data_IF_207387533943
#
_entry.id   IF_207387533943
#
_cell.length_a   1.000
_cell.length_b   1.000
_cell.length_c   1.000
_cell.angle_alpha   90.00
_cell.angle_beta   90.00
_cell.angle_gamma   90.00
#
_symmetry.space_group_name_H-M   'P 1'
#
loop_
_entity.id
_entity.type
_entity.pdbx_description
1 polymer ?
#
# COMPACT_ATOMS: atom_id res chain seq x y z
N UNK A 1 8.18 -11.42 5.49
CA UNK A 1 8.47 -10.74 3.97
C UNK A 1 7.09 -11.26 3.61
N UNK A 2 6.29 -9.84 3.59
CA UNK A 2 5.32 -10.02 3.02
C UNK A 2 5.08 -8.29 2.21
N UNK A 3 5.13 -8.65 0.90
CA UNK A 3 4.69 -7.27 0.24
C UNK A 3 3.31 -7.38 0.45
N UNK A 4 2.58 -6.00 0.23
CA UNK A 4 0.97 -6.48 0.28
C UNK A 4 0.71 -6.69 -1.34
N UNK A 5 -0.74 -7.12 -1.71
CA UNK A 5 -0.65 -7.24 -2.54
C UNK A 5 -1.23 -5.97 -2.70
N UNK A 6 -0.24 -5.38 -4.02
CA UNK A 6 -0.37 -4.11 -4.38
C UNK A 6 -1.52 -4.64 -5.38
N UNK A 7 -3.09 -3.89 -4.98
CA UNK A 7 -3.71 -3.28 -6.09
C UNK A 7 -3.08 -2.84 -6.75
N UNK A 8 -3.06 -2.84 -8.59
CA UNK A 8 -1.53 -2.84 -9.22
C UNK A 8 -1.65 -1.35 -9.41
N UNK A 9 -0.01 -0.87 -9.63
CA UNK A 9 0.69 0.08 -9.11
C UNK A 9 0.07 0.94 -9.50
N UNK A 10 -0.54 2.13 -8.74
CA UNK A 10 -1.58 3.12 -9.77
C UNK A 10 -1.05 3.66 -11.12
N UNK A 11 -1.51 3.08 -12.37
CA UNK A 11 -0.64 3.28 -13.51
C UNK A 11 -0.22 4.79 -13.97
N UNK A 12 0.85 4.97 -13.68
CA UNK A 12 1.23 6.26 -13.78
C UNK A 12 0.34 7.37 -14.55
N UNK A 13 -0.43 7.93 -13.85
CA UNK A 13 -1.65 8.66 -15.12
C UNK A 13 -0.41 9.66 -15.64
N UNK A 14 -0.87 9.30 -17.20
CA UNK A 14 0.43 9.39 -18.38
C UNK A 14 0.34 10.87 -18.35
N UNK A 15 1.14 11.42 -17.58
CA UNK A 15 0.86 12.75 -17.53
C UNK A 15 1.25 13.37 -19.14
N UNK A 16 0.01 14.45 -19.65
CA UNK A 16 -0.15 14.35 -20.78
C UNK A 16 0.69 15.95 -20.88
N UNK A 17 1.81 15.84 -21.33
CA UNK A 17 2.45 17.25 -21.30
C UNK A 17 2.49 18.45 -22.30
N UNK A 18 1.38 19.20 -21.29
CA UNK A 18 0.79 20.62 -22.11
C UNK A 18 2.17 21.31 -21.79
N UNK A 19 3.08 21.62 -22.56
CA UNK A 19 4.25 22.62 -22.45
C UNK A 19 3.51 23.90 -22.55
N UNK A 20 3.51 24.88 -21.75
CA UNK A 20 3.24 26.22 -21.24
C UNK A 20 4.15 27.32 -22.08
N UNK A 21 3.73 27.78 -23.74
CA UNK A 21 3.97 29.43 -24.15
C UNK A 21 3.53 30.14 -23.21
N UNK A 22 4.89 31.13 -23.22
CA UNK A 22 5.11 32.63 -22.93
C UNK A 22 4.86 32.92 -20.93
N UNK A 23 5.45 33.67 -21.24
CA UNK A 23 5.84 34.47 -20.33
C UNK A 23 5.37 35.92 -19.23
N UNK A 24 5.58 35.80 -18.08
CA UNK A 24 4.98 36.44 -16.90
C UNK A 24 5.77 36.61 -15.86
N UNK A 25 5.85 37.76 -15.43
CA UNK A 25 7.15 38.22 -14.21
C UNK A 25 6.47 37.36 -12.69
N UNK A 26 7.33 37.46 -11.94
CA UNK A 26 6.92 37.31 -10.68
C UNK A 26 7.02 37.78 -9.83
N UNK A 27 6.28 37.52 -7.97
CA UNK A 27 6.34 39.05 -7.44
C UNK A 27 7.37 38.44 -6.05
N UNK A 28 7.34 39.48 -5.68
CA UNK A 28 8.38 39.47 -4.50
C UNK A 28 7.64 38.88 -3.50
N UNK A 29 9.09 38.65 -1.72
CA UNK A 29 8.47 37.78 -0.97
C UNK A 29 8.26 39.06 0.15
N UNK A 30 7.28 38.25 0.95
CA UNK A 30 6.76 38.65 2.25
C UNK A 30 7.57 38.44 3.49
N UNK A 31 7.86 39.40 4.36
CA UNK A 31 8.42 38.99 5.70
C UNK A 31 7.84 38.75 6.73
N UNK A 32 8.38 37.88 7.52
CA UNK A 32 7.51 37.19 9.03
C UNK A 32 7.39 37.72 9.81
N UNK A 33 6.73 37.08 10.96
CA UNK A 33 6.30 37.10 11.84
C UNK A 33 7.17 36.15 12.96
N UNK A 34 7.03 36.30 14.23
CA UNK A 34 7.75 35.54 15.50
C UNK A 34 7.11 34.97 16.15
N UNK A 35 7.98 34.35 17.07
CA UNK A 35 7.07 32.88 17.74
C UNK A 35 6.30 33.89 18.92
N UNK A 36 4.57 32.72 19.40
CA UNK A 36 4.06 32.86 20.44
C UNK A 36 5.10 31.89 21.86
N UNK A 37 5.62 32.77 23.02
CA UNK A 37 5.62 31.67 24.20
C UNK A 37 4.77 30.86 24.73
N UNK A 38 5.06 29.72 25.24
CA UNK A 38 4.34 29.10 25.86
C UNK A 38 5.30 28.45 27.35
N UNK A 39 4.14 28.74 28.81
CA UNK A 39 4.82 29.00 29.85
C UNK A 39 3.98 28.14 30.27
N UNK A 40 4.35 27.37 31.31
CA UNK A 40 4.24 27.23 32.35
C UNK A 40 3.31 25.58 32.96
N UNK A 41 4.22 24.37 32.68
CA UNK A 41 3.93 23.68 34.38
C UNK A 41 3.02 22.76 34.46
N UNK A 42 2.91 21.55 35.08
CA UNK A 42 2.35 20.56 34.96
C UNK A 42 1.46 20.43 36.70
N UNK A 43 -0.01 19.62 36.19
CA UNK A 43 -0.43 19.46 37.59
C UNK A 43 -0.63 18.00 37.86
N UNK A 44 -0.68 17.65 39.05
CA UNK A 44 -0.44 16.76 39.69
C UNK A 44 -1.59 14.95 39.95
N UNK A 45 -0.87 14.16 39.91
CA UNK A 45 -1.49 12.68 40.16
C UNK A 45 -1.61 12.53 41.29
N UNK A 46 -3.26 11.89 42.44
CA UNK A 46 -2.95 10.79 43.38
C UNK A 46 -3.01 9.61 42.89
N UNK A 47 -2.36 9.08 43.76
CA UNK A 47 -2.66 7.48 44.13
C UNK A 47 -3.61 7.31 44.76
N UNK A 48 -4.15 5.43 44.59
CA UNK A 48 -4.66 5.04 46.25
C UNK A 48 -4.64 3.61 45.96
N UNK A 49 -4.91 2.70 46.34
CA UNK A 49 -4.22 1.55 47.52
C UNK A 49 -4.87 0.00 46.72
N UNK A 50 -4.00 -0.75 46.99
CA UNK A 50 -4.75 -1.90 46.61
C UNK A 50 -5.99 -2.68 47.79
N UNK A 51 -6.47 -3.23 47.46
CA UNK A 51 -6.62 -4.45 48.40
C UNK A 51 -7.26 -5.92 47.82
N UNK A 52 -7.02 -7.30 48.50
CA UNK A 52 -7.51 -8.30 48.21
C UNK A 52 -7.65 -8.81 49.02
N UNK A 53 -8.45 -10.21 48.92
CA UNK A 53 -8.58 -11.63 49.35
C UNK A 53 -9.34 -12.18 48.46
N UNK A 54 -9.57 -13.77 48.63
CA UNK A 54 -9.60 -14.89 47.60
C UNK A 54 -10.42 -15.91 48.01
N UNK A 55 -10.49 -17.19 47.59
CA UNK A 55 -11.97 -17.84 47.45
C UNK A 55 -12.40 -19.05 48.11
N UNK A 56 -13.60 -19.75 48.05
CA UNK A 56 -13.69 -20.70 48.85
C UNK A 56 -14.97 -21.45 48.33
N UNK A 57 -14.22 -22.94 47.64
CA UNK A 57 -14.53 -24.93 48.14
C UNK A 57 -15.67 -25.10 47.91
N UNK A 58 -15.69 -26.40 47.25
CA UNK A 58 -16.56 -27.38 46.97
C UNK A 58 -17.44 -27.89 47.50
N UNK A 59 -18.30 -29.03 47.81
CA UNK A 59 -18.14 -30.41 47.01
C UNK A 59 -19.64 -30.47 46.17
N UNK A 60 -20.03 -31.44 46.04
CA UNK A 60 -19.64 -32.95 45.98
C UNK A 60 -19.73 -33.82 44.80
N UNK A 61 -20.60 -34.98 44.56
CA UNK A 61 -20.11 -36.07 43.70
C UNK A 61 -21.30 -37.15 43.33
N UNK A 62 -21.90 -37.66 42.41
CA UNK A 62 -22.08 -38.97 41.92
C UNK A 62 -23.59 -39.37 41.90
N UNK A 63 -23.73 -40.12 41.35
CA UNK A 63 -23.32 -41.61 40.26
C UNK A 63 -24.01 -41.73 38.70
N UNK A 64 -23.14 -42.74 38.38
CA UNK A 64 -23.48 -43.50 36.93
C UNK A 64 -25.10 -43.85 36.54
N UNK A 65 -25.61 -43.88 35.76
CA UNK A 65 -26.51 -44.67 35.18
C UNK A 65 -26.03 -45.49 33.57
N UNK A 66 -25.92 -46.45 32.90
CA UNK A 66 -25.23 -47.11 32.19
C UNK A 66 -26.47 -47.65 31.34
N UNK A 67 -26.84 -46.94 29.72
CA UNK A 67 -27.78 -47.78 28.92
C UNK A 67 -27.43 -47.14 27.52
N UNK A 68 -28.05 -48.49 26.62
CA UNK A 68 -27.50 -47.86 24.89
C UNK A 68 -26.50 -47.38 24.65
N UNK A 69 -25.72 -48.20 23.40
CA UNK A 69 -24.72 -47.93 22.17
C UNK A 69 -25.47 -46.70 21.35
N UNK A 70 -25.21 -45.69 21.46
CA UNK A 70 -25.12 -44.93 20.00
C UNK A 70 -24.04 -45.61 18.81
N UNK A 71 -24.16 -45.58 17.52
CA UNK A 71 -23.11 -45.99 16.68
C UNK A 71 -22.31 -44.75 16.81
N UNK A 72 -20.93 -45.48 16.32
CA UNK A 72 -19.70 -44.39 16.20
C UNK A 72 -19.78 -43.24 15.27
N UNK A 73 -19.81 -41.94 16.04
CA UNK A 73 -19.81 -41.13 15.36
C UNK A 73 -18.03 -41.27 14.74
N UNK A 74 -18.42 -41.08 13.38
CA UNK A 74 -17.04 -40.77 12.85
C UNK A 74 -16.22 -39.36 13.36
N UNK A 75 -15.79 -39.23 14.26
CA UNK A 75 -14.51 -38.31 14.46
C UNK A 75 -14.69 -37.26 13.14
N UNK A 76 -15.36 -36.35 12.91
CA UNK A 76 -15.23 -34.96 12.03
C UNK A 76 -13.85 -34.65 12.10
N UNK A 77 -12.91 -34.72 11.02
CA UNK A 77 -11.59 -34.29 11.15
C UNK A 77 -11.87 -32.74 11.69
N UNK A 78 -11.75 -32.47 13.15
CA UNK A 78 -10.96 -31.11 13.43
C UNK A 78 -10.12 -30.42 13.03
N UNK A 79 -9.86 -29.92 12.03
CA UNK A 79 -8.75 -28.84 11.58
C UNK A 79 -9.44 -28.04 12.20
N UNK A 80 -8.21 -27.65 13.38
CA UNK A 80 -8.42 -26.21 14.20
C UNK A 80 -7.75 -25.00 13.07
N UNK A 81 -9.23 -24.28 12.65
CA UNK A 81 -9.37 -23.21 11.94
C UNK A 81 -8.39 -22.13 12.60
N UNK A 82 -8.00 -21.49 12.53
CA UNK A 82 -7.47 -20.87 13.74
C UNK A 82 -7.96 -19.49 13.96
N UNK A 83 -8.19 -19.58 15.44
CA UNK A 83 -9.37 -18.52 16.09
C UNK A 83 -9.26 -17.23 16.32
N UNK A 84 -7.86 -16.78 15.94
CA UNK A 84 -7.16 -15.28 16.57
C UNK A 84 -7.08 -14.32 15.71
N UNK A 85 -6.44 -13.50 15.22
CA UNK A 85 -6.22 -12.46 13.97
C UNK A 85 -4.92 -12.70 13.38
N UNK A 86 -3.87 -13.04 13.78
CA UNK A 86 -3.02 -13.45 13.38
C UNK A 86 -3.39 -14.45 12.09
N UNK A 87 -4.84 -15.16 12.28
CA UNK A 87 -5.21 -15.62 10.90
C UNK A 87 -5.38 -15.46 9.93
N UNK A 88 -5.92 -14.28 9.90
CA UNK A 88 -6.53 -12.85 8.73
C UNK A 88 -5.06 -12.81 8.20
N UNK A 89 -4.12 -12.61 8.80
CA UNK A 89 -3.13 -12.56 8.12
C UNK A 89 -2.62 -13.76 7.61
N UNK A 90 -2.78 -14.78 8.17
CA UNK A 90 -2.19 -16.78 7.56
C UNK A 90 -3.33 -16.59 6.79
N UNK A 91 -4.56 -16.11 6.41
CA UNK A 91 -5.85 -15.93 5.14
C UNK A 91 -5.26 -15.39 4.23
N UNK A 92 -5.15 -13.97 4.07
CA UNK A 92 -4.06 -13.04 3.18
C UNK A 92 -2.84 -14.15 2.75
N UNK A 93 -2.18 -14.83 3.39
CA UNK A 93 -0.66 -15.44 3.26
C UNK A 93 -1.15 -16.71 2.41
N UNK A 94 -1.86 -17.28 2.72
CA UNK A 94 -2.23 -19.12 2.40
C UNK A 94 -2.89 -18.72 0.90
N UNK A 95 -3.66 -17.91 0.94
CA UNK A 95 -4.83 -17.70 -0.32
C UNK A 95 -3.57 -16.86 -1.72
N UNK A 96 -2.95 -16.34 -1.05
CA UNK A 96 -1.52 -15.66 -1.86
C UNK A 96 -0.72 -16.44 -2.17
N UNK A 97 -0.42 -17.57 -0.89
CA UNK A 97 0.36 -18.80 -0.96
C UNK A 97 0.11 -19.37 -1.97
N UNK A 98 -0.78 -21.05 -2.11
CA UNK A 98 -0.75 -22.06 -2.24
C UNK A 98 -2.06 -23.05 -2.40
N UNK A 99 -3.25 -22.06 -2.45
CA UNK A 99 -4.39 -22.15 -2.34
C UNK A 99 -5.55 -22.26 -3.29
N UNK A 100 -6.50 -23.25 -4.31
CA UNK A 100 -7.56 -22.72 -4.65
C UNK A 100 -8.51 -22.25 -3.50
N UNK A 101 -9.22 -20.82 -4.38
CA UNK A 101 -10.25 -20.60 -3.32
C UNK A 101 -11.28 -20.94 -3.59
N UNK A 102 -11.49 -22.00 -4.29
CA UNK A 102 -12.95 -23.13 -4.54
C UNK A 102 -12.92 -23.73 -3.21
N UNK A 103 -11.84 -24.18 -2.79
CA UNK A 103 -11.57 -25.53 -1.68
C UNK A 103 -11.32 -24.48 -0.12
N UNK A 104 -11.14 -23.09 -0.48
CA UNK A 104 -11.19 -22.60 0.85
C UNK A 104 -12.70 -22.06 1.40
N UNK A 105 -13.38 -21.98 0.21
CA UNK A 105 -14.86 -21.34 0.29
C UNK A 105 -15.67 -22.30 0.41
N UNK A 106 -15.35 -23.81 0.24
CA UNK A 106 -15.72 -24.97 0.75
C UNK A 106 -16.08 -25.59 2.53
N UNK A 107 -14.44 -25.15 2.62
CA UNK A 107 -14.42 -25.54 3.94
C UNK A 107 -14.54 -24.41 5.18
N UNK A 108 -14.58 -23.07 4.45
CA UNK A 108 -15.05 -22.28 5.33
C UNK A 108 -16.82 -21.92 5.85
N UNK A 109 -17.30 -22.51 5.10
CA UNK A 109 -18.88 -22.29 4.60
C UNK A 109 -19.40 -23.87 5.67
N UNK A 110 -18.81 -25.40 5.95
CA UNK A 110 -18.69 -26.07 6.65
C UNK A 110 -18.38 -25.99 8.09
N UNK A 111 -17.42 -24.59 8.03
CA UNK A 111 -16.98 -24.33 9.58
C UNK A 111 -17.76 -23.65 9.97
N UNK A 112 -18.71 -22.57 9.38
CA UNK A 112 -19.65 -21.22 9.86
C UNK A 112 -21.08 -22.31 9.93
N UNK A 113 -21.27 -23.60 9.37
CA UNK A 113 -22.40 -24.02 9.72
C UNK A 113 -22.43 -24.68 11.12
N UNK A 114 -20.46 -24.97 11.06
CA UNK A 114 -20.37 -25.61 12.67
C UNK A 114 -20.82 -24.44 13.64
N UNK A 115 -20.27 -23.17 13.71
CA UNK A 115 -20.25 -21.87 14.67
C UNK A 115 -22.01 -21.68 14.92
N UNK A 116 -22.13 -21.70 13.87
CA UNK A 116 -23.65 -21.36 14.16
C UNK A 116 -24.96 -22.55 14.85
N UNK A 117 -24.34 -23.64 15.06
CA UNK A 117 -24.86 -24.79 15.55
C UNK A 117 -24.30 -24.93 16.77
N UNK A 118 -22.96 -24.54 16.92
CA UNK A 118 -22.54 -24.31 18.27
C UNK A 118 -22.58 -22.75 19.25
N UNK A 119 -23.37 -21.81 18.62
CA UNK A 119 -23.32 -20.21 18.89
C UNK A 119 -22.33 -20.22 19.28
N UNK A 120 -21.60 -20.15 18.62
CA UNK A 120 -20.34 -19.31 18.85
C UNK A 120 -19.82 -18.17 17.81
N UNK A 121 -20.96 -17.25 18.46
CA UNK A 121 -21.01 -15.98 17.38
C UNK A 121 -19.54 -14.85 17.08
N UNK A 122 -18.36 -15.73 17.80
CA UNK A 122 -17.18 -15.21 17.53
C UNK A 122 -16.01 -15.58 16.20
N UNK A 123 -16.20 -16.73 16.15
CA UNK A 123 -15.58 -17.71 15.11
C UNK A 123 -17.01 -17.67 14.05
N UNK A 124 -18.09 -17.49 13.92
CA UNK A 124 -18.99 -17.41 12.96
C UNK A 124 -18.85 -16.03 12.65
N UNK A 125 -18.78 -14.67 13.28
CA UNK A 125 -18.09 -13.82 12.46
C UNK A 125 -16.91 -14.24 11.72
N UNK A 126 -16.37 -14.39 11.88
CA UNK A 126 -14.56 -14.91 11.95
C UNK A 126 -15.27 -15.36 10.12
N UNK A 127 -15.90 -16.60 10.05
CA UNK A 127 -16.08 -17.38 9.11
C UNK A 127 -16.69 -16.27 7.85
N UNK A 128 -17.83 -15.74 8.48
CA UNK A 128 -18.19 -14.90 7.51
C UNK A 128 -17.79 -14.02 6.59
N UNK A 129 -16.68 -12.73 7.49
CA UNK A 129 -15.60 -12.30 6.91
C UNK A 129 -14.99 -12.86 5.99
N UNK A 130 -14.02 -13.73 6.20
CA UNK A 130 -13.45 -14.63 5.70
C UNK A 130 -13.71 -15.39 4.04
N UNK A 131 -15.13 -15.96 4.18
CA UNK A 131 -16.46 -16.08 3.22
C UNK A 131 -16.24 -14.28 2.35
N UNK A 132 -16.60 -13.61 2.96
CA UNK A 132 -16.79 -12.67 2.00
C UNK A 132 -15.57 -12.30 1.62
N UNK A 133 -14.52 -12.37 2.04
CA UNK A 133 -13.27 -11.46 1.01
C UNK A 133 -12.82 -13.00 0.32
N UNK A 134 -12.85 -13.95 0.35
CA UNK A 134 -13.19 -15.10 -0.79
C UNK A 134 -14.21 -15.28 -2.10
N UNK A 135 -14.47 -14.72 -1.40
CA UNK A 135 -16.11 -14.39 -2.48
C UNK A 135 -16.05 -12.98 -3.71
N UNK A 136 -15.34 -12.14 -3.01
CA UNK A 136 -14.74 -10.90 -4.02
C UNK A 136 -13.76 -11.19 -4.14
N UNK A 137 -12.82 -12.21 -4.17
CA UNK A 137 -11.56 -12.45 -4.36
C UNK A 137 -11.95 -14.00 -6.21
N UNK A 138 -13.29 -14.21 -5.64
CA UNK A 138 -13.89 -14.99 -6.72
C UNK A 138 -14.69 -14.00 -7.65
N UNK A 139 -14.99 -13.07 -8.07
CA UNK A 139 -16.08 -12.70 -8.20
C UNK A 139 -17.24 -13.27 -8.12
N UNK A 140 -17.37 -13.64 -7.04
CA UNK A 140 -18.86 -13.63 -6.43
C UNK A 140 -19.90 -12.77 -5.67
N UNK A 141 -19.90 -11.65 -6.06
CA UNK A 141 -20.97 -10.44 -5.49
C UNK A 141 -22.07 -10.38 -5.26
N UNK A 142 -22.79 -11.43 -5.37
CA UNK A 142 -24.15 -12.07 -4.82
C UNK A 142 -23.61 -12.68 -3.48
N UNK A 143 -22.80 -13.45 -3.02
CA UNK A 143 -22.50 -13.68 -2.29
C UNK A 143 -21.57 -13.27 -1.47
N UNK A 144 -20.82 -12.23 -1.49
CA UNK A 144 -20.36 -10.93 -0.79
C UNK A 144 -21.33 -10.46 -0.25
N UNK A 145 -22.20 -9.58 -1.29
CA UNK A 145 -23.80 -9.43 -0.02
C UNK A 145 -24.26 -10.03 1.19
N UNK A 146 -24.54 -11.25 0.26
CA UNK A 146 -25.20 -12.28 1.26
C UNK A 146 -24.45 -12.27 2.92
N UNK A 147 -23.07 -12.32 2.65
CA UNK A 147 -22.28 -12.65 3.61
C UNK A 147 -21.83 -11.00 4.72
N UNK A 148 -21.96 -10.13 3.68
CA UNK A 148 -21.81 -8.84 4.25
C UNK A 148 -23.01 -8.50 5.45
N UNK A 149 -24.20 -8.61 4.81
CA UNK A 149 -25.53 -8.52 5.25
C UNK A 149 -25.90 -9.21 6.29
N UNK A 150 -25.16 -10.95 6.40
CA UNK A 150 -25.42 -11.65 7.33
C UNK A 150 -24.85 -11.01 8.37
N UNK A 151 -23.41 -10.51 8.44
CA UNK A 151 -22.13 -10.33 9.32
C UNK A 151 -22.57 -9.20 10.16
N UNK A 152 -23.10 -8.22 9.30
CA UNK A 152 -23.10 -7.00 9.86
C UNK A 152 -24.50 -6.59 10.91
N UNK A 153 -25.04 -7.48 10.74
CA UNK A 153 -26.41 -8.08 10.90
C UNK A 153 -26.05 -8.68 12.63
N UNK A 154 -25.13 -9.38 12.29
CA UNK A 154 -24.71 -10.56 13.85
C UNK A 154 -23.63 -9.64 14.56
N UNK A 155 -23.25 -8.78 13.92
CA UNK A 155 -22.08 -8.02 14.74
C UNK A 155 -22.70 -7.03 15.08
N UNK A 156 -23.52 -5.83 14.73
CA UNK A 156 -24.36 -4.64 15.75
C UNK A 156 -25.36 -6.07 16.63
N UNK A 157 -26.15 -7.00 16.34
CA UNK A 157 -26.41 -7.79 17.70
C UNK A 157 -25.82 -8.15 18.68
N UNK A 158 -24.61 -8.29 18.31
CA UNK A 158 -23.40 -8.75 19.11
C UNK A 158 -22.42 -7.97 20.16
N UNK A 159 -23.04 -6.66 19.61
CA UNK A 159 -21.82 -4.84 20.51
C UNK A 159 -20.60 -5.72 19.69
N UNK A 160 -20.07 -6.04 18.46
CA UNK A 160 -18.83 -6.17 17.88
C UNK A 160 -18.61 -5.44 16.66
N UNK A 161 -18.62 -3.76 17.00
CA UNK A 161 -18.11 -2.87 16.10
C UNK A 161 -16.71 -3.16 15.58
N UNK A 162 -15.55 -4.06 15.95
CA UNK A 162 -14.54 -4.65 14.76
C UNK A 162 -15.22 -5.36 13.74
N UNK A 163 -15.82 -6.17 14.01
CA UNK A 163 -16.16 -7.17 12.86
C UNK A 163 -17.50 -6.52 11.87
N UNK A 164 -18.76 -5.12 12.19
CA UNK A 164 -18.68 -4.79 11.68
C UNK A 164 -17.97 -3.90 10.80
N UNK A 165 -17.27 -3.08 11.01
CA UNK A 165 -16.17 -2.39 10.30
C UNK A 165 -15.55 -3.31 9.23
N UNK A 166 -14.76 -4.25 9.65
CA UNK A 166 -13.89 -5.07 8.94
C UNK A 166 -15.26 -5.67 7.78
N UNK A 167 -16.14 -6.03 7.71
CA UNK A 167 -16.90 -5.86 6.66
C UNK A 167 -17.86 -4.89 5.89
N UNK A 168 -17.85 -4.00 6.48
CA UNK A 168 -17.58 -2.41 6.14
C UNK A 168 -17.05 -2.54 4.94
N UNK A 169 -15.68 -2.69 4.94
CA UNK A 169 -14.36 -2.54 4.33
C UNK A 169 -14.25 -2.78 3.00
N UNK A 170 -15.08 -4.75 3.42
CA UNK A 170 -15.18 -5.45 2.28
C UNK A 170 -16.45 -5.35 1.40
N UNK A 171 -17.59 -4.37 1.83
CA UNK A 171 -18.53 -3.81 1.30
C UNK A 171 -18.10 -2.80 0.56
N UNK A 172 -16.97 -2.01 0.94
CA UNK A 172 -16.64 -0.73 0.10
C UNK A 172 -15.38 -1.32 -0.84
N UNK A 173 -14.98 -2.44 -0.70
CA UNK A 173 -13.81 -2.66 -1.75
C UNK A 173 -14.88 -3.33 -3.27
N UNK A 174 -15.67 -4.31 -2.69
CA UNK A 174 -17.08 -4.57 -3.88
C UNK A 174 -17.33 -3.30 -4.24
N UNK A 175 -17.99 -2.25 -3.88
CA UNK A 175 -18.83 -1.29 -4.11
C UNK A 175 -17.78 -0.18 -5.56
N UNK A 176 -16.43 -0.12 -5.16
CA UNK A 176 -15.50 0.22 -6.13
C UNK A 176 -15.05 -0.58 -7.21
N UNK A 177 -15.38 -2.23 -6.85
CA UNK A 177 -15.27 -3.12 -7.72
C UNK A 177 -16.48 -3.00 -8.72
N UNK A 178 -17.40 -2.70 -8.26
CA UNK A 178 -18.51 -2.47 -8.88
C UNK A 178 -18.61 -1.32 -9.65
N UNK A 179 -17.64 -0.53 -9.52
CA UNK A 179 -18.28 1.25 -9.92
C UNK A 179 -18.66 2.01 -9.62
N UNK A 180 -19.51 2.18 -8.42
CA UNK A 180 -20.46 2.43 -7.34
C UNK A 180 -19.81 3.38 -6.07
N UNK A 181 -18.89 4.49 -6.76
CA UNK A 181 -18.04 5.44 -5.71
C UNK A 181 -18.76 5.89 -4.74
N UNK A 182 -20.20 6.55 -5.13
CA UNK A 182 -20.71 7.27 -3.48
C UNK A 182 -21.45 5.54 -2.63
N UNK A 183 -21.62 4.57 -3.31
CA UNK A 183 -21.67 2.88 -2.38
C UNK A 183 -20.39 3.21 -1.68
N UNK A 184 -19.47 2.69 -2.05
CA UNK A 184 -17.62 2.89 -1.40
C UNK A 184 -17.82 3.47 -0.51
N UNK A 185 -17.72 5.07 -0.56
CA UNK A 185 -17.67 6.42 0.47
C UNK A 185 -18.70 6.54 1.38
N UNK A 186 -19.65 5.45 1.66
CA UNK A 186 -20.52 5.52 2.04
C UNK A 186 -20.07 4.22 3.39
N UNK A 187 -19.80 2.88 2.96
CA UNK A 187 -19.34 2.12 3.31
C UNK A 187 -17.74 2.23 3.99
N UNK A 188 -17.00 2.76 3.58
CA UNK A 188 -15.55 3.15 4.28
C UNK A 188 -15.89 4.18 5.30
N UNK A 189 -16.47 5.33 4.89
CA UNK A 189 -16.82 5.94 6.18
C UNK A 189 -17.59 5.66 7.70
N UNK A 190 -18.69 4.91 7.47
CA UNK A 190 -19.24 3.82 8.37
C UNK A 190 -18.54 2.43 8.65
N UNK A 191 -17.47 2.05 8.02
CA UNK A 191 -16.50 1.09 8.85
C UNK A 191 -15.59 2.07 9.74
N UNK A 192 -15.17 3.18 9.29
CA UNK A 192 -13.79 4.24 10.13
C UNK A 192 -14.26 4.11 11.23
N UNK A 193 -15.54 4.76 11.37
CA UNK A 193 -16.95 5.09 12.59
C UNK A 193 -17.03 3.98 13.47
N UNK A 194 -17.33 2.47 12.87
CA UNK A 194 -17.10 1.90 13.75
C UNK A 194 -16.01 1.82 14.14
N UNK A 195 -14.62 0.87 13.98
CA UNK A 195 -13.51 1.13 14.29
C UNK A 195 -12.54 1.25 14.86
N UNK A 196 -13.36 3.33 15.07
CA UNK A 196 -13.13 3.50 16.06
C UNK A 196 -13.33 3.33 17.70
N UNK A 197 -14.14 2.84 17.81
CA UNK A 197 -14.50 2.04 19.38
C UNK A 197 -13.36 1.17 19.54
N UNK A 198 -12.75 0.68 18.49
CA UNK A 198 -12.19 -0.55 19.09
C UNK A 198 -10.83 -0.46 19.42
N UNK A 199 -9.80 0.69 19.22
CA UNK A 199 -8.58 0.76 18.83
C UNK A 199 -7.98 -0.02 17.67
N UNK A 200 -8.73 -0.30 16.40
CA UNK A 200 -8.40 -1.14 15.06
C UNK A 200 -7.20 -0.49 14.46
N UNK A 201 -6.66 0.44 15.06
CA UNK A 201 -5.70 1.50 14.40
C UNK A 201 -4.81 1.02 12.86
N UNK A 202 -4.72 -0.03 12.30
CA UNK A 202 -4.33 -0.52 10.89
C UNK A 202 -5.27 -0.16 10.03
N UNK A 203 -6.33 -0.76 10.54
CA UNK A 203 -7.40 -0.82 9.49
C UNK A 203 -8.59 0.50 9.23
N UNK A 204 -8.71 1.30 10.31
CA UNK A 204 -8.80 2.89 10.08
C UNK A 204 -7.41 3.87 9.47
N UNK A 205 -6.64 3.25 9.59
CA UNK A 205 -5.51 4.32 8.54
C UNK A 205 -5.75 3.53 7.19
N UNK A 206 -5.76 2.26 7.10
CA UNK A 206 -6.16 1.41 5.80
C UNK A 206 -7.32 1.99 4.90
N UNK A 207 -8.60 2.24 5.74
CA UNK A 207 -9.67 2.51 5.30
C UNK A 207 -9.46 3.80 4.80
N UNK A 208 -9.24 4.80 6.04
CA UNK A 208 -8.61 6.50 5.39
C UNK A 208 -7.91 6.27 4.29
N UNK A 209 -6.93 5.39 3.84
CA UNK A 209 -6.18 5.70 2.68
C UNK A 209 -6.73 4.91 1.09
N UNK A 210 -8.11 4.13 1.59
CA UNK A 210 -8.72 4.05 0.59
C UNK A 210 -9.79 4.98 0.11
N UNK A 211 -10.32 5.43 1.35
CA UNK A 211 -11.21 7.12 1.05
C UNK A 211 -10.15 7.73 0.10
N UNK A 212 -8.98 7.72 0.44
CA UNK A 212 -8.06 8.55 -0.11
C UNK A 212 -8.11 8.85 -1.67
N UNK A 213 -7.75 7.27 -2.11
CA UNK A 213 -7.42 6.54 -3.48
C UNK A 213 -8.94 6.93 -3.92
N UNK A 214 -10.05 6.65 -3.71
CA UNK A 214 -11.59 7.08 -4.03
C UNK A 214 -11.95 8.26 -4.22
N UNK A 215 -10.91 9.12 -3.76
CA UNK A 215 -11.12 10.48 -4.02
C UNK A 215 -10.12 11.23 -4.86
N UNK A 216 -8.92 10.72 -5.00
CA UNK A 216 -8.31 11.15 -6.11
C UNK A 216 -8.84 10.59 -7.51
N UNK A 217 -9.31 9.28 -7.73
CA UNK A 217 -9.79 9.20 -8.82
C UNK A 217 -11.24 9.92 -9.27
N UNK A 218 -11.52 10.82 -8.46
CA UNK A 218 -12.95 11.89 -8.98
C UNK A 218 -12.04 12.93 -8.87
N UNK A 219 -11.18 12.69 -8.88
CA UNK A 219 -10.02 14.75 -8.99
C UNK A 219 -10.31 15.64 -7.58
N UNK A 220 -11.12 14.69 -6.37
CA UNK A 220 -11.51 15.33 -5.53
C UNK A 220 -10.21 15.63 -4.35
N UNK A 221 -9.17 16.29 -5.38
CA UNK A 221 -8.32 16.66 -4.35
C UNK A 221 -7.74 17.14 -3.10
N UNK A 222 -8.90 17.73 -2.21
CA UNK A 222 -8.97 18.28 -1.06
C UNK A 222 -9.58 17.28 0.32
N UNK A 223 -10.42 16.57 -0.48
CA UNK A 223 -10.63 15.18 0.38
C UNK A 223 -10.01 14.51 0.42
N UNK A 224 -9.23 13.87 -0.94
CA UNK A 224 -7.98 13.17 -0.83
C UNK A 224 -6.81 13.24 0.16
N UNK A 225 -6.49 14.46 0.32
CA UNK A 225 -5.62 15.21 1.25
C UNK A 225 -6.07 15.04 2.57
N UNK A 226 -7.52 15.39 2.89
CA UNK A 226 -8.13 15.11 4.45
C UNK A 226 -8.22 14.23 4.61
N UNK A 227 -8.86 12.49 3.87
CA UNK A 227 -9.03 11.24 4.46
C UNK A 227 -6.94 10.63 4.39
N UNK A 228 -5.96 11.32 3.78
CA UNK A 228 -4.64 10.95 3.88
C UNK A 228 -3.72 11.55 4.83
N UNK A 229 -4.28 12.57 5.37
CA UNK A 229 -3.61 13.24 6.94
C UNK A 229 -5.02 12.69 7.96
N UNK A 230 -5.96 12.56 7.75
CA UNK A 230 -6.57 11.32 8.89
C UNK A 230 -6.34 10.11 9.18
N UNK A 231 -5.55 9.26 8.03
CA UNK A 231 -4.94 8.26 8.27
C UNK A 231 -3.27 8.19 9.11
N UNK A 232 -2.82 8.99 9.08
CA UNK A 232 -1.52 9.19 9.54
C UNK A 232 -1.13 8.93 11.04
N UNK A 233 -2.62 9.76 12.27
CA UNK A 233 -2.27 9.65 13.37
C UNK A 233 -2.26 8.21 14.06
N UNK A 234 -3.52 7.27 13.37
CA UNK A 234 -3.88 5.70 13.71
C UNK A 234 -2.39 4.89 12.54
N UNK A 235 -2.21 5.04 12.17
CA UNK A 235 -0.99 4.38 11.41
C UNK A 235 0.36 4.53 12.17
N UNK A 236 0.68 5.88 12.63
CA UNK A 236 1.31 6.57 13.60
C UNK A 236 1.84 5.61 15.27
N UNK A 237 -0.06 5.48 15.39
CA UNK A 237 -0.15 4.82 16.94
C UNK A 237 0.25 3.37 16.54
N UNK A 238 -0.08 2.62 15.54
CA UNK A 238 0.02 1.25 15.06
C UNK A 238 1.71 1.00 14.65
N UNK A 239 2.14 1.67 15.20
CA UNK A 239 3.68 1.83 14.41
C UNK A 239 3.79 1.10 13.11
N UNK A 240 2.98 1.47 11.78
CA UNK A 240 3.06 1.20 10.38
C UNK A 240 4.01 1.87 10.03
N UNK A 241 5.05 2.37 9.86
CA UNK A 241 6.10 3.07 9.37
C UNK A 241 6.12 2.67 7.58
N UNK A 242 5.64 1.38 7.04
CA UNK A 242 5.06 0.97 6.06
C UNK A 242 4.28 1.47 5.10
N UNK A 243 3.44 1.74 5.99
CA UNK A 243 1.81 2.12 5.38
C UNK A 243 2.09 3.89 5.80
N UNK A 244 2.60 4.22 6.45
CA UNK A 244 3.18 6.07 6.39
C UNK A 244 3.89 6.10 5.45
N UNK A 245 4.78 5.34 5.15
CA UNK A 245 5.60 5.65 3.70
C UNK A 245 4.74 5.77 2.30
N UNK A 246 3.58 4.79 2.28
CA UNK A 246 2.88 4.84 1.46
C UNK A 246 1.55 5.82 1.17
N UNK A 247 0.91 6.40 2.35
CA UNK A 247 0.74 7.56 2.91
C UNK A 247 1.39 8.95 2.61
N UNK A 248 2.42 9.15 2.87
CA UNK A 248 2.73 10.02 2.34
C UNK A 248 3.57 10.24 0.57
N UNK A 249 3.58 9.24 0.27
CA UNK A 249 3.70 9.33 -1.13
C UNK A 249 2.34 9.65 -1.82
N UNK A 250 1.38 9.01 -1.15
CA UNK A 250 0.17 9.44 -2.27
C UNK A 250 -0.11 11.43 -1.83
N UNK A 251 0.07 11.63 -0.65
CA UNK A 251 0.26 12.87 -0.71
C UNK A 251 1.13 14.14 -1.45
N UNK A 252 1.92 13.01 -1.56
CA UNK A 252 3.11 13.57 -2.84
C UNK A 252 2.23 14.24 -4.41
N UNK A 253 1.52 12.84 -4.64
CA UNK A 253 1.18 12.36 -5.74
C UNK A 253 0.26 13.65 -5.64
N UNK A 254 -0.65 13.46 -4.84
CA UNK A 254 -1.92 14.66 -4.91
C UNK A 254 -1.41 16.12 -5.01
N UNK A 255 -0.27 16.50 -4.27
CA UNK A 255 0.19 17.89 -4.23
C UNK A 255 1.56 18.36 -5.94
N UNK A 256 1.37 16.81 -6.19
CA UNK A 256 2.04 17.34 -7.77
C UNK A 256 1.26 17.40 -8.89
N UNK A 257 0.27 16.64 -8.79
CA UNK A 257 -0.76 16.70 -9.82
C UNK A 257 -2.20 18.11 -9.63
N UNK A 258 -1.33 18.25 -8.16
CA UNK A 258 -2.04 20.52 -7.61
C UNK A 258 -1.24 20.96 -8.33
N UNK A 259 0.11 20.71 -9.17
CA UNK A 259 1.36 21.75 -9.10
C UNK A 259 2.13 22.34 -7.80
N UNK A 260 2.03 21.80 -7.11
CA UNK A 260 2.60 22.14 -5.84
C UNK A 260 3.66 21.66 -4.55
N UNK A 261 4.84 21.85 -5.75
CA UNK A 261 5.92 20.99 -5.81
C UNK A 261 6.90 21.22 -4.76
N UNK A 262 6.59 22.45 -3.72
CA UNK A 262 7.18 22.28 -2.63
C UNK A 262 7.11 21.23 -1.49
N UNK A 263 5.12 21.17 -0.98
CA UNK A 263 4.59 20.49 -0.15
C UNK A 263 5.02 18.85 -0.86
N UNK A 264 4.65 18.82 -2.34
CA UNK A 264 5.30 17.64 -2.63
C UNK A 264 6.48 16.67 -2.46
N UNK A 265 7.27 17.65 -2.41
CA UNK A 265 8.83 17.37 -2.18
C UNK A 265 9.12 16.70 -0.80
N UNK A 266 8.08 17.79 0.33
CA UNK A 266 8.37 17.47 1.46
C UNK A 266 7.74 15.96 1.97
N UNK A 267 6.71 16.06 1.55
CA UNK A 267 5.73 14.59 1.37
C UNK A 267 6.51 13.54 0.72
N UNK A 268 7.30 13.21 -0.03
CA UNK A 268 7.81 12.01 -1.07
C UNK A 268 9.21 12.18 -0.51
N UNK A 269 10.12 12.91 0.45
CA UNK A 269 10.99 12.73 1.47
C UNK A 269 11.03 12.46 2.39
N UNK A 270 9.60 12.27 3.27
CA UNK A 270 9.30 11.94 4.20
C UNK A 270 8.60 10.40 3.77
N UNK A 271 8.23 10.16 2.97
CA UNK A 271 8.25 8.48 2.64
C UNK A 271 8.76 7.97 2.35
N UNK A 272 10.49 8.18 1.56
CA UNK A 272 11.72 7.94 1.37
C UNK A 272 12.24 7.40 2.83
N UNK A 273 11.95 8.21 3.73
CA UNK A 273 12.72 8.21 5.10
C UNK A 273 12.26 7.13 5.63
N UNK A 274 11.18 6.98 5.81
CA UNK A 274 9.48 6.37 6.50
C UNK A 274 9.97 4.73 5.68
N UNK A 275 10.50 4.69 4.60
CA UNK A 275 10.64 3.10 3.66
C UNK A 275 12.19 2.73 4.45
N UNK A 276 13.01 3.73 4.23
CA UNK A 276 14.08 3.57 5.32
C UNK A 276 14.24 3.39 6.21
N UNK A 277 13.05 3.56 6.78
CA UNK A 277 13.42 2.62 8.47
C UNK A 277 12.97 1.87 8.75
N UNK A 278 11.87 0.78 7.51
CA UNK A 278 11.79 -0.56 7.10
C UNK A 278 12.61 -1.63 7.22
N UNK A 279 13.72 -0.78 6.51
CA UNK A 279 14.75 -2.00 6.24
C UNK A 279 14.46 -2.99 4.46
N UNK A 280 12.98 -2.54 4.05
CA UNK A 280 12.27 -3.40 3.32
C UNK A 280 12.82 -2.42 1.65
N UNK A 281 14.04 -3.12 1.53
CA UNK A 281 14.22 -2.72 0.32
C UNK A 281 13.64 -2.02 -1.01
N UNK A 282 12.85 -3.37 -1.56
CA UNK A 282 11.36 -3.03 -2.34
C UNK A 282 10.53 -1.34 -2.25
N UNK A 283 10.42 -1.50 -0.79
CA UNK A 283 9.44 -0.24 -0.35
C UNK A 283 10.48 1.15 -0.41
N UNK A 284 11.86 0.77 -0.22
CA UNK A 284 13.00 2.17 -0.63
C UNK A 284 12.96 1.88 -1.89
N UNK A 285 12.75 1.15 -3.02
CA UNK A 285 12.88 1.37 -4.09
C UNK A 285 11.69 2.01 -4.44
N UNK A 286 10.33 1.78 -4.53
CA UNK A 286 9.17 2.75 -4.71
C UNK A 286 9.20 4.07 -4.44
N UNK A 287 9.88 4.71 -3.35
CA UNK A 287 9.41 5.72 -3.06
C UNK A 287 11.19 6.54 -3.63
N UNK A 288 12.40 5.57 -4.04
CA UNK A 288 12.72 6.52 -5.40
C UNK A 288 12.61 6.82 -6.14
N UNK A 289 11.61 5.94 -6.99
CA UNK A 289 11.41 6.23 -8.10
C UNK A 289 10.30 6.72 -8.46
N UNK A 290 9.42 7.44 -7.19
CA UNK A 290 7.89 8.00 -7.17
C UNK A 290 9.28 9.49 -7.14
N UNK A 291 9.82 9.73 -6.34
CA UNK A 291 10.60 10.80 -5.97
C UNK A 291 11.63 10.66 -7.29
N UNK A 292 12.08 10.38 -8.57
CA UNK A 292 12.75 10.42 -9.15
C UNK A 292 11.24 11.22 -10.29
N UNK A 293 10.40 10.59 -10.25
CA UNK A 293 9.30 11.11 -11.27
C UNK A 293 8.99 12.28 -10.89
N UNK A 294 8.48 12.60 -9.82
CA UNK A 294 8.71 13.94 -9.48
C UNK A 294 9.49 14.82 -9.44
N UNK A 295 10.80 14.78 -9.82
CA UNK A 295 11.54 15.46 -9.95
C UNK A 295 11.93 15.82 -11.73
N UNK A 296 11.29 14.96 -12.05
CA UNK A 296 10.74 14.90 -13.72
C UNK A 296 9.55 15.90 -14.36
N UNK A 297 8.76 15.59 -13.25
CA UNK A 297 7.54 16.69 -13.63
C UNK A 297 7.92 17.80 -13.23
N UNK A 298 8.56 17.99 -12.21
CA UNK A 298 9.40 19.14 -11.67
C UNK A 298 10.10 19.76 -12.48
N UNK A 299 10.47 19.24 -13.35
CA UNK A 299 11.75 19.77 -14.29
C UNK A 299 13.12 19.31 -13.70
N UNK A 300 13.30 18.93 -12.86
CA UNK A 300 14.49 18.54 -11.76
C UNK A 300 15.29 17.89 -12.22
N UNK A 301 15.52 17.57 -13.51
CA UNK A 301 16.25 16.18 -14.61
C UNK A 301 17.51 15.77 -14.05
N UNK A 302 18.76 16.46 -13.62
CA UNK A 302 20.10 16.42 -12.94
C UNK A 302 19.57 15.17 -11.32
N UNK A 303 18.56 16.54 -10.32
CA UNK A 303 17.98 15.21 -9.32
C UNK A 303 17.13 14.16 -9.85
N UNK A 304 16.61 13.94 -10.69
CA UNK A 304 15.87 12.78 -10.85
C UNK A 304 17.14 11.91 -11.58
N UNK A 305 17.57 12.08 -12.07
CA UNK A 305 18.84 11.24 -12.52
C UNK A 305 19.74 10.29 -11.56
N UNK A 306 19.56 10.74 -10.00
CA UNK A 306 20.21 10.63 -8.89
C UNK A 306 19.50 9.63 -8.52
N UNK A 307 18.10 9.62 -8.05
CA UNK A 307 16.95 8.83 -7.30
C UNK A 307 17.06 8.17 -8.18
N UNK A 308 16.71 7.83 -9.60
CA UNK A 308 16.74 6.68 -10.24
C UNK A 308 17.95 5.98 -10.54
N UNK A 309 19.18 6.15 -10.67
CA UNK A 309 20.44 5.66 -10.18
C UNK A 309 20.41 4.91 -8.68
N UNK A 310 19.65 5.26 -7.86
CA UNK A 310 19.86 4.74 -6.54
C UNK A 310 18.44 3.77 -6.59
N UNK A 311 17.34 3.77 -6.91
CA UNK A 311 16.46 3.35 -7.23
C UNK A 311 17.08 1.85 -8.41
N UNK A 312 17.66 2.06 -9.26
CA UNK A 312 18.44 0.90 -10.22
C UNK A 312 19.64 -0.18 -9.28
N UNK A 313 20.09 0.82 -8.54
CA UNK A 313 20.93 0.05 -7.51
C UNK A 313 20.40 -0.96 -6.70
N UNK A 314 19.22 -0.59 -6.02
CA UNK A 314 18.10 -1.50 -5.59
C UNK A 314 17.92 -2.32 -6.24
N UNK A 315 17.15 -2.06 -7.69
CA UNK A 315 16.75 -3.41 -8.41
C UNK A 315 17.65 -4.19 -8.96
N UNK A 316 19.31 -4.17 -9.26
CA UNK A 316 20.43 -4.94 -9.11
C UNK A 316 20.35 -5.50 -7.69
N UNK A 317 20.21 -5.15 -6.21
CA UNK A 317 20.11 -5.95 -5.18
C UNK A 317 18.92 -6.84 -5.31
N UNK A 318 18.08 -6.91 -5.61
CA UNK A 318 17.24 -7.23 -5.79
C UNK A 318 16.70 -7.91 -6.70
N UNK A 319 17.63 -8.23 -7.82
CA UNK A 319 17.72 -9.59 -9.46
C UNK A 319 16.53 -9.46 -9.88
N UNK A 320 15.59 -8.53 -9.67
CA UNK A 320 14.30 -8.22 -10.46
C UNK A 320 14.17 -7.69 -12.17
N UNK A 321 14.29 -8.53 -12.96
CA UNK A 321 14.02 -7.74 -14.36
C UNK A 321 13.17 -6.92 -14.72
N UNK A 322 11.95 -6.97 -14.21
CA UNK A 322 11.10 -5.88 -14.40
C UNK A 322 11.46 -4.34 -13.81
N UNK A 323 11.76 -4.18 -12.35
CA UNK A 323 12.42 -3.23 -11.91
C UNK A 323 13.56 -2.47 -12.57
N UNK A 324 14.56 -3.41 -13.09
CA UNK A 324 15.72 -3.02 -13.66
C UNK A 324 15.22 -2.50 -15.27
N UNK A 325 14.47 -3.03 -15.73
CA UNK A 325 13.89 -2.59 -16.99
C UNK A 325 13.40 -1.48 -17.18
N UNK A 326 12.33 -1.55 -16.39
CA UNK A 326 11.32 -0.02 -16.22
C UNK A 326 12.16 1.15 -15.57
N UNK A 327 13.09 1.04 -14.70
CA UNK A 327 14.31 2.00 -14.14
C UNK A 327 15.14 2.60 -15.54
N UNK A 328 15.84 1.19 -16.14
CA UNK A 328 16.81 1.55 -17.50
C UNK A 328 15.97 2.74 -18.39
N UNK A 329 14.93 2.11 -18.71
CA UNK A 329 13.93 2.83 -19.42
C UNK A 329 13.93 4.37 -19.07
N UNK A 330 13.17 5.15 -17.69
CA UNK A 330 13.36 6.17 -17.43
C UNK A 330 14.59 6.78 -17.18
N UNK A 331 15.54 6.24 -16.58
CA UNK A 331 17.10 6.94 -17.05
C UNK A 331 17.63 7.40 -18.51
N UNK A 332 16.67 6.66 -19.12
CA UNK A 332 16.99 6.58 -20.72
C UNK A 332 16.29 7.86 -21.10
N UNK A 333 15.21 8.29 -20.91
CA UNK A 333 14.31 9.19 -21.37
C UNK A 333 14.99 10.17 -21.06
N UNK A 334 15.25 10.54 -19.87
CA UNK A 334 16.57 11.74 -18.90
C UNK A 334 17.96 11.63 -19.44
N UNK A 335 18.51 10.84 -20.71
CA UNK A 335 19.79 11.01 -20.76
C UNK A 335 19.65 10.94 -22.45
N UNK A 336 18.81 10.38 -23.11
CA UNK A 336 19.05 10.43 -24.87
C UNK A 336 18.75 12.00 -25.37
N UNK A 337 18.71 13.29 -24.63
CA UNK A 337 18.50 14.44 -25.38
C UNK A 337 19.71 15.44 -24.90
N UNK A 338 20.46 14.73 -23.83
CA UNK A 338 21.70 15.42 -23.68
C UNK A 338 22.88 14.36 -24.37
N UNK A 339 23.58 15.24 -25.29
CA UNK A 339 24.39 15.03 -26.04
C UNK A 339 25.73 14.13 -25.01
N UNK A 340 26.05 15.02 -24.03
CA UNK A 340 27.69 14.33 -22.96
C UNK A 340 27.41 12.68 -22.76
N UNK A 341 25.90 12.33 -22.42
CA UNK A 341 25.08 11.46 -21.69
C UNK A 341 25.09 10.35 -23.13
N UNK A 342 24.85 10.48 -24.49
CA UNK A 342 24.59 10.18 -25.14
C UNK A 342 25.16 8.57 -25.34
N UNK A 343 26.34 7.99 -25.08
CA UNK A 343 26.91 6.91 -24.85
C UNK A 343 26.19 6.04 -23.75
N UNK A 344 26.07 6.56 -22.72
CA UNK A 344 25.63 6.22 -21.83
C UNK A 344 24.20 5.80 -22.02
N UNK A 345 23.26 6.76 -22.83
CA UNK A 345 21.74 6.94 -23.06
C UNK A 345 21.49 5.50 -23.71
N UNK A 346 22.68 5.46 -24.67
CA UNK A 346 22.75 3.83 -25.58
C UNK A 346 23.04 2.99 -25.26
N UNK A 347 23.95 2.80 -24.22
CA UNK A 347 24.19 1.54 -22.62
C UNK A 347 22.98 1.57 -22.27
N UNK A 348 22.50 2.21 -21.17
CA UNK A 348 20.87 2.00 -20.95
C UNK A 348 19.59 1.39 -21.57
N UNK A 349 19.31 1.85 -22.70
CA UNK A 349 18.86 1.50 -23.52
C UNK A 349 18.87 -0.07 -24.22
N UNK A 350 20.06 -0.27 -24.16
CA UNK A 350 20.60 -2.06 -24.83
C UNK A 350 20.29 -2.73 -23.37
N UNK A 351 20.79 -2.50 -22.40
CA UNK A 351 20.44 -3.11 -21.29
C UNK A 351 19.07 -3.39 -20.74
N UNK A 352 17.85 -1.76 -20.93
CA UNK A 352 16.44 -1.99 -20.98
C UNK A 352 16.00 -3.03 -22.18
N UNK A 353 16.12 -2.97 -23.35
CA UNK A 353 15.92 -4.10 -24.27
C UNK A 353 16.35 -5.19 -24.50
N UNK A 354 16.90 -5.77 -22.92
CA UNK A 354 17.20 -7.17 -22.58
C UNK A 354 15.93 -7.60 -21.65
N UNK A 355 15.77 -6.57 -20.89
CA UNK A 355 14.68 -6.82 -19.71
C UNK A 355 13.12 -6.80 -20.62
N UNK A 356 13.26 -5.47 -21.16
CA UNK A 356 11.87 -5.72 -22.18
C UNK A 356 12.02 -5.55 -23.17
N UNK A 357 12.30 -6.48 -24.03
CA UNK A 357 12.05 -6.73 -25.09
C UNK A 357 11.48 -6.71 -26.24
N UNK A 358 10.06 -7.25 -25.81
CA UNK A 358 8.69 -6.80 -26.66
C UNK A 358 8.50 -5.23 -26.16
N UNK A 359 8.83 -4.11 -25.41
CA UNK A 359 8.54 -2.62 -25.39
C UNK A 359 8.77 -1.86 -26.54
N UNK A 360 8.63 -1.80 -27.49
CA UNK A 360 7.82 -0.76 -28.22
C UNK A 360 8.62 0.44 -28.34
N UNK A 361 8.44 0.89 -26.97
CA UNK A 361 8.98 2.83 -26.61
C UNK A 361 10.93 2.12 -26.40
N UNK A 362 11.01 1.01 -26.03
CA UNK A 362 12.45 0.82 -25.94
C UNK A 362 13.03 0.43 -27.07
N UNK A 363 12.36 -0.12 -27.87
CA UNK A 363 12.99 -0.42 -29.60
C UNK A 363 13.18 0.78 -30.04
N UNK A 364 12.02 1.99 -29.87
CA UNK A 364 11.89 3.08 -30.75
C UNK A 364 13.02 4.12 -30.28
N UNK A 365 13.58 4.59 -28.74
CA UNK A 365 14.41 4.85 -28.07
C UNK A 365 15.61 4.72 -28.45
N UNK A 366 16.00 3.28 -28.80
CA UNK A 366 16.91 2.65 -28.98
C UNK A 366 17.55 2.61 -30.51
N UNK A 367 16.54 2.89 -31.21
CA UNK A 367 16.74 3.07 -32.91
C UNK A 367 17.13 5.09 -33.01
N UNK A 368 15.97 5.35 -32.30
CA UNK A 368 16.34 6.76 -32.49
C UNK A 368 17.86 7.33 -31.75
N UNK A 369 17.92 7.11 -30.73
CA UNK A 369 19.33 7.18 -29.98
C UNK A 369 20.54 7.20 -30.64
N UNK A 370 20.89 5.45 -30.97
CA UNK A 370 21.48 5.12 -32.47
C UNK A 370 22.09 5.54 -33.31
N UNK A 371 21.07 6.50 -34.00
CA UNK A 371 20.95 7.17 -35.26
C UNK A 371 21.51 8.38 -35.46
N UNK A 372 21.10 8.74 -33.69
CA UNK A 372 21.36 9.96 -33.25
C UNK A 372 22.74 10.14 -33.67
N UNK A 373 23.36 9.25 -32.47
CA UNK A 373 25.02 9.18 -32.33
C UNK A 373 25.86 8.89 -33.56
N UNK A 374 25.73 7.73 -34.08
CA UNK A 374 26.06 7.83 -35.35
C UNK A 374 26.66 9.18 -36.43
N UNK A 375 24.99 9.56 -36.20
CA UNK A 375 25.32 10.60 -36.79
C UNK A 375 26.22 12.01 -36.87
N UNK A 376 26.21 11.80 -35.26
CA UNK A 376 27.85 12.51 -34.42
C UNK A 376 28.89 11.94 -34.50
N UNK A 377 28.98 10.99 -34.38
CA UNK A 377 30.41 10.50 -34.72
C UNK A 377 30.88 10.30 -36.67
N UNK A 378 30.04 10.49 -37.52
CA UNK A 378 30.36 10.52 -39.08
C UNK A 378 30.74 12.41 -38.56
N UNK A 379 29.93 13.06 -38.10
CA UNK A 379 30.26 14.50 -38.03
C UNK A 379 31.66 14.98 -38.05
N UNK A 380 31.84 14.14 -36.80
CA UNK A 380 33.40 13.98 -35.84
C UNK A 380 33.38 14.62 -34.71
N UNK A 381 32.45 14.70 -34.18
CA UNK A 381 31.72 15.34 -32.60
C UNK A 381 32.81 13.89 -31.93
N UNK A 382 33.43 14.62 -31.25
CA UNK A 382 33.84 13.33 -30.34
C UNK A 382 33.12 13.33 -28.66
N UNK A 383 32.51 12.38 -28.25
CA UNK A 383 31.55 12.38 -27.21
C UNK A 383 32.08 11.61 -26.21
N UNK A 384 31.93 11.90 -24.95
CA UNK A 384 32.23 11.10 -23.70
C UNK A 384 31.88 9.74 -23.81
N UNK A 385 33.20 8.80 -23.24
CA UNK A 385 32.99 7.89 -23.17
C UNK A 385 32.18 6.91 -21.72
N UNK A 386 31.44 6.09 -21.88
CA UNK A 386 30.48 5.72 -20.61
C UNK A 386 31.32 4.08 -20.40
N UNK A 387 32.80 4.04 -19.80
CA UNK A 387 33.57 2.75 -19.25
C UNK A 387 32.86 1.91 -18.60
N UNK A 388 32.40 2.48 -17.45
CA UNK A 388 31.95 1.78 -16.42
C UNK A 388 30.44 1.00 -16.28
N UNK A 389 30.48 -0.04 -15.78
CA UNK A 389 29.57 -0.54 -15.75
C UNK A 389 28.22 -0.22 -15.00
N UNK A 390 26.72 -0.71 -15.64
CA UNK A 390 25.74 0.15 -14.91
C UNK A 390 25.31 -0.21 -14.03
N UNK A 391 25.85 -1.06 -12.84
CA UNK A 391 26.14 -1.42 -11.73
C UNK A 391 26.65 -0.33 -10.81
N UNK A 392 27.91 -0.52 -11.65
CA UNK A 392 28.92 0.77 -10.51
C UNK A 392 28.52 2.53 -11.30
N UNK A 393 27.47 2.60 -11.98
CA UNK A 393 26.77 3.70 -12.44
C UNK A 393 25.41 3.95 -11.45
N UNK A 394 24.93 3.58 -11.05
CA UNK A 394 24.15 2.67 -9.72
C UNK A 394 24.83 3.00 -8.63
N UNK A 395 25.74 1.93 -8.13
CA UNK A 395 25.97 2.43 -6.84
C UNK A 395 27.22 3.64 -6.77
N UNK A 396 27.59 4.04 -7.17
CA UNK A 396 28.09 5.53 -7.10
C UNK A 396 27.28 6.62 -7.33
N UNK A 397 26.30 6.79 -6.92
CA UNK A 397 24.72 7.21 -6.48
C UNK A 397 24.32 7.48 -5.22
N UNK A 398 24.34 6.06 -4.58
CA UNK A 398 24.64 5.82 -3.15
C UNK A 398 25.67 6.02 -2.55
N UNK A 399 26.95 6.01 -2.92
CA UNK A 399 27.92 6.33 -2.45
C UNK A 399 27.85 8.07 -1.97
N UNK A 400 27.15 8.82 -2.82
CA UNK A 400 27.58 10.18 -3.04
C UNK A 400 26.28 10.94 -2.28
N UNK A 401 25.47 9.93 -1.66
CA UNK A 401 24.36 10.30 -1.44
C UNK A 401 24.13 10.39 0.65
#
# INVERSE_FOLDING_TARGET
REAYPLGEPAVPVLVAAFAPENEGPAPEPLVGEAPIEVTETPESLPAAEATSVPPSDLPESLPETRAASEPAMTQRPSVALPTNLESLGRIRQDVIGQGDPTASIGQYTEALEGYKADGNVHDELAAIEALAMLSLESENYEAVLAYVDQGTALAQESDNPQREGELLIILGDLQVTLGRWEGAEVAYKEAVDALKATDSWPDIGLTLDKLGVLYMEQNRFDEAITAWKEAIPPLERAGRSDLLSIVHGRLGDVHTEMMQWEPAESYYRRALELARSTGDELAIFDQLDSLGLFLESSGRWDEAKRYYRQALHIAYQLDDEELLGQTLLSLARLLIDDTTQLHRAVQVLEAASQYLSEDSEVQRLLSRTRTRQNRLLQAGVTLPLADDSLQNYARAAVETA
#
